data_IF_870776967621
#
_entry.id   IF_870776967621
#
_cell.length_a   1.000
_cell.length_b   1.000
_cell.length_c   1.000
_cell.angle_alpha   90.00
_cell.angle_beta   90.00
_cell.angle_gamma   90.00
#
_symmetry.space_group_name_H-M   'P 1'
#
loop_
_entity.id
_entity.type
_entity.pdbx_description
1 polymer ?
#
# COMPACT_ATOMS: atom_id res chain seq x y z
N UNK A 1 -11.53 8.83 16.18
CA UNK A 1 -10.68 8.37 15.86
C UNK A 1 -11.18 7.66 14.17
N UNK A 2 -10.78 7.66 13.21
CA UNK A 2 -11.20 7.32 11.77
C UNK A 2 -10.99 5.60 11.84
N UNK A 3 -11.70 4.73 11.33
CA UNK A 3 -11.51 3.66 11.25
C UNK A 3 -11.17 3.37 9.26
N UNK A 4 -9.65 2.81 9.18
CA UNK A 4 -9.17 2.88 7.88
C UNK A 4 -8.64 0.93 7.59
N UNK A 5 -9.37 0.80 6.09
CA UNK A 5 -9.27 -0.47 5.85
C UNK A 5 -7.64 0.08 4.96
N UNK A 6 -6.69 -0.21 5.01
CA UNK A 6 -5.65 -0.39 4.44
C UNK A 6 -4.81 -1.50 3.57
N UNK A 7 -4.52 -1.26 2.03
CA UNK A 7 -4.28 -2.44 1.35
C UNK A 7 -2.82 -1.82 0.69
N UNK A 8 -2.07 -2.75 0.29
CA UNK A 8 -1.27 -2.90 -0.33
C UNK A 8 -0.75 -3.82 -1.31
N UNK A 9 -0.63 -3.57 -2.49
CA UNK A 9 -0.59 -4.87 -3.76
C UNK A 9 1.15 -4.86 -4.14
N UNK A 10 1.14 -6.32 -4.49
CA UNK A 10 2.43 -6.49 -5.35
C UNK A 10 2.25 -7.27 -6.14
N UNK A 11 3.20 -7.22 -6.97
CA UNK A 11 3.30 -8.13 -8.80
C UNK A 11 4.33 -8.86 -8.08
N UNK A 12 4.18 -10.47 -8.19
CA UNK A 12 5.39 -11.42 -8.29
C UNK A 12 4.58 -12.89 -8.88
N UNK A 13 5.90 -13.75 -9.35
CA UNK A 13 5.34 -14.68 -10.00
C UNK A 13 5.38 -15.65 -8.80
N UNK A 14 4.48 -16.91 -9.36
CA UNK A 14 4.40 -17.71 -8.26
C UNK A 14 4.18 -19.05 -8.81
N UNK A 15 4.10 -20.26 -8.05
CA UNK A 15 3.38 -21.17 -8.84
C UNK A 15 2.73 -21.90 -8.22
N UNK A 16 1.30 -21.42 -6.75
CA UNK A 16 0.40 -21.82 -6.33
C UNK A 16 0.02 -20.54 -5.90
N UNK A 17 -1.47 -20.29 -5.60
CA UNK A 17 -1.49 -19.42 -4.59
C UNK A 17 -1.09 -19.19 -2.91
N UNK A 18 -0.83 -20.73 -3.11
CA UNK A 18 0.15 -20.79 -1.45
C UNK A 18 1.28 -20.14 -1.48
N UNK A 19 2.02 -20.49 -2.69
CA UNK A 19 3.25 -20.25 -2.54
C UNK A 19 3.59 -18.29 -2.79
N UNK A 20 2.38 -17.81 -3.40
CA UNK A 20 2.65 -16.17 -4.04
C UNK A 20 2.09 -15.67 -2.09
N UNK A 21 1.37 -16.62 -1.43
CA UNK A 21 1.07 -15.69 -0.13
C UNK A 21 2.11 -15.93 0.64
N UNK A 22 3.02 -17.31 0.64
CA UNK A 22 3.92 -17.24 1.38
C UNK A 22 5.11 -16.51 0.83
N UNK A 23 5.48 -15.82 -0.78
CA UNK A 23 6.00 -14.58 -0.86
C UNK A 23 6.03 -13.30 -0.43
N UNK A 24 4.29 -12.99 -0.85
CA UNK A 24 4.08 -12.37 0.27
C UNK A 24 4.45 -11.87 1.39
N UNK A 25 4.40 -12.83 1.99
CA UNK A 25 4.46 -12.48 3.59
C UNK A 25 6.56 -12.70 3.96
N UNK A 26 7.03 -13.26 2.92
CA UNK A 26 8.50 -12.90 2.66
C UNK A 26 8.91 -11.72 2.88
N UNK A 27 8.07 -11.22 1.87
CA UNK A 27 9.09 -9.72 1.40
C UNK A 27 8.07 -8.57 2.43
N UNK A 28 6.96 -9.01 3.02
CA UNK A 28 6.48 -8.43 4.33
C UNK A 28 7.35 -8.12 5.25
N UNK A 29 7.98 -8.83 5.84
CA UNK A 29 8.71 -9.57 7.11
C UNK A 29 10.40 -9.05 6.70
N UNK A 30 10.71 -8.99 5.38
CA UNK A 30 12.11 -8.50 5.49
C UNK A 30 11.97 -6.99 5.74
N UNK A 31 13.10 -6.35 6.94
CA UNK A 31 13.30 -5.46 7.42
C UNK A 31 13.98 -3.95 6.10
N UNK A 32 14.31 -4.59 5.10
CA UNK A 32 14.71 -3.51 3.98
C UNK A 32 13.35 -4.04 2.71
N UNK A 33 12.39 -4.30 2.92
CA UNK A 33 11.09 -4.38 2.22
C UNK A 33 10.39 -3.20 2.54
N UNK A 34 10.16 -2.00 1.20
CA UNK A 34 9.15 -0.87 1.72
C UNK A 34 8.44 -0.84 0.91
N UNK A 35 6.87 -1.72 1.47
CA UNK A 35 5.71 -0.82 0.17
C UNK A 35 5.72 0.25 0.78
N UNK A 36 5.48 1.32 -0.41
CA UNK A 36 5.73 3.08 -0.66
C UNK A 36 3.78 3.35 -1.32
N UNK A 37 3.14 2.34 -1.77
CA UNK A 37 1.98 2.59 -2.35
C UNK A 37 1.10 1.82 -1.87
N UNK A 38 -0.20 2.38 -1.71
CA UNK A 38 -1.42 1.66 -0.83
C UNK A 38 -2.85 2.32 -1.05
N UNK A 39 -3.39 1.01 -1.10
CA UNK A 39 -4.88 1.61 -1.40
C UNK A 39 -5.81 1.88 0.05
N UNK A 40 -6.30 3.03 0.56
CA UNK A 40 -6.85 3.49 1.54
C UNK A 40 -8.26 3.54 1.38
N UNK A 41 -8.92 2.72 2.26
CA UNK A 41 -10.49 2.62 2.25
C UNK A 41 -11.39 3.80 3.45
N UNK A 42 -11.90 4.58 3.55
CA UNK A 42 -11.76 5.02 4.75
C UNK A 42 -12.92 6.21 4.75
N UNK A 43 -13.28 6.95 5.28
CA UNK A 43 -15.00 7.66 5.44
C UNK A 43 -13.88 9.51 5.26
N UNK A 44 -14.76 10.24 4.45
CA UNK A 44 -14.62 11.49 4.34
C UNK A 44 -15.84 12.36 4.49
N UNK A 45 -16.32 12.82 5.65
CA UNK A 45 -17.57 14.20 5.36
C UNK A 45 -18.68 12.47 5.82
N UNK A 46 -19.05 11.43 6.29
CA UNK A 46 -20.01 10.61 6.34
C UNK A 46 -20.27 9.61 5.04
N UNK A 47 -19.28 10.24 3.72
CA UNK A 47 -19.04 9.33 2.83
C UNK A 47 -17.90 8.43 2.52
N UNK A 48 -17.85 7.43 1.89
CA UNK A 48 -17.19 6.28 1.62
C UNK A 48 -16.09 7.23 0.71
N UNK A 49 -14.47 7.34 1.24
CA UNK A 49 -13.83 7.61 0.53
C UNK A 49 -12.77 6.15 -0.23
N UNK A 50 -12.20 6.08 -1.16
CA UNK A 50 -10.70 5.67 -1.57
C UNK A 50 -9.56 6.52 -2.22
N UNK A 51 -8.82 6.47 -1.32
CA UNK A 51 -7.38 6.98 -2.03
C UNK A 51 -6.44 5.90 -2.44
N UNK A 52 -5.63 6.24 -3.60
CA UNK A 52 -4.56 5.98 -3.75
C UNK A 52 -3.48 6.52 -3.16
N UNK A 53 -2.14 5.92 -2.20
CA UNK A 53 -1.59 7.03 -1.21
C UNK A 53 -0.03 6.34 -2.06
N UNK A 54 0.36 7.21 -2.43
CA UNK A 54 1.93 6.78 -2.69
C UNK A 54 2.96 7.70 -1.81
N UNK A 55 3.45 7.03 -1.00
CA UNK A 55 4.41 7.40 -0.09
C UNK A 55 6.24 7.74 -0.19
N UNK A 56 6.31 7.23 -1.70
CA UNK A 56 7.77 7.60 -2.21
C UNK A 56 7.03 8.05 -4.17
N UNK A 57 6.74 9.09 -4.37
CA UNK A 57 5.94 9.88 -6.21
C UNK A 57 7.54 9.39 -6.99
N UNK A 58 8.59 9.78 -6.11
CA UNK A 58 9.78 10.31 -6.80
C UNK A 58 11.07 9.49 -6.74
N UNK A 59 10.89 8.30 -6.02
CA UNK A 59 11.68 6.94 -6.09
C UNK A 59 12.80 7.64 -5.05
N UNK A 60 12.69 8.82 -4.19
CA UNK A 60 14.30 9.36 -3.98
C UNK A 60 14.12 8.73 -2.19
N UNK A 61 12.88 8.55 -1.86
CA UNK A 61 12.96 7.60 -0.44
C UNK A 61 12.12 7.35 0.03
N UNK A 62 12.08 5.89 0.10
CA UNK A 62 11.20 4.35 0.25
C UNK A 62 10.62 4.42 1.60
N UNK A 63 11.55 5.38 2.57
CA UNK A 63 10.52 5.49 4.02
C UNK A 63 9.50 6.06 4.34
N UNK A 64 8.71 6.80 3.36
CA UNK A 64 7.52 7.48 3.18
C UNK A 64 7.62 8.68 4.31
N UNK A 65 8.67 9.18 4.72
CA UNK A 65 8.74 9.91 5.51
C UNK A 65 8.55 11.28 4.27
N UNK A 66 8.62 11.17 3.25
CA UNK A 66 9.04 12.30 2.05
C UNK A 66 7.32 12.76 2.06
N UNK A 67 7.26 13.91 0.88
CA UNK A 67 6.31 14.43 0.90
C UNK A 67 4.88 13.25 -0.09
N UNK A 68 3.77 12.58 0.11
CA UNK A 68 2.98 11.83 -0.41
C UNK A 68 1.81 12.22 -1.43
N UNK A 69 1.93 11.61 -2.98
CA UNK A 69 0.93 11.83 -3.88
C UNK A 69 -0.25 10.96 -3.01
N UNK A 70 -1.49 11.81 -3.08
CA UNK A 70 -2.47 11.39 -3.09
C UNK A 70 -3.26 11.34 -4.33
N UNK A 71 -4.54 10.00 -4.58
CA UNK A 71 -5.41 9.87 -5.76
C UNK A 71 -6.53 9.78 -5.32
N UNK A 72 -7.83 10.15 -5.26
CA UNK A 72 -9.11 9.59 -4.73
C UNK A 72 -9.71 8.68 -6.27
N UNK A 73 -10.35 7.63 -6.09
CA UNK A 73 -10.96 7.23 -6.58
C UNK A 73 -12.26 8.00 -7.51
N UNK A 74 -12.69 7.91 -8.48
CA UNK A 74 -13.82 8.49 -8.72
C UNK A 74 -14.79 7.53 -8.93
#
# INVERSE_FOLDING_TARGET
>A
MNSYLVRWDIDLDASDPVDAARKALAIQRDPWSWATVFTVHGQHQGAPQVATVDLDPEGLDPSGSGAPRVELAG
#
